data_IF_070747925020
#
_entry.id   IF_070747925020
#
_cell.length_a   1.000
_cell.length_b   1.000
_cell.length_c   1.000
_cell.angle_alpha   90.00
_cell.angle_beta   90.00
_cell.angle_gamma   90.00
#
_symmetry.space_group_name_H-M   'P 1'
#
loop_
_entity.id
_entity.type
_entity.pdbx_description
1 polymer ?
#
# COMPACT_ATOMS: atom_id res chain seq x y z
N UNK A 1 9.14 4.55 -12.33
CA UNK A 1 8.09 4.72 -11.72
C UNK A 1 6.73 4.99 -12.62
N UNK A 2 5.65 4.76 -12.41
CA UNK A 2 4.38 5.07 -12.75
C UNK A 2 3.71 5.95 -11.82
N UNK A 3 2.90 7.01 -12.20
CA UNK A 3 2.08 7.73 -11.44
C UNK A 3 0.47 7.03 -11.88
N UNK A 4 0.02 7.10 -10.65
CA UNK A 4 -0.88 6.82 -10.50
C UNK A 4 -2.12 7.88 -9.35
N UNK A 5 -3.33 7.64 -9.78
CA UNK A 5 -4.24 8.61 -9.45
C UNK A 5 -5.29 8.05 -7.89
N UNK A 6 -5.00 8.94 -6.99
CA UNK A 6 -5.91 8.87 -5.81
C UNK A 6 -7.47 9.02 -6.54
N UNK A 7 -8.27 7.73 -6.37
CA UNK A 7 -9.74 7.68 -6.24
C UNK A 7 -10.31 7.48 -5.27
N UNK A 8 -10.05 7.02 -3.67
CA UNK A 8 -11.13 7.61 -2.85
C UNK A 8 -9.41 7.69 -1.66
N UNK A 9 -10.62 8.59 -0.63
CA UNK A 9 -9.71 8.36 0.42
C UNK A 9 -10.75 8.49 1.88
N UNK A 10 -10.26 7.69 3.03
CA UNK A 10 -11.43 7.37 4.28
C UNK A 10 -10.41 7.79 5.26
N UNK A 11 -10.79 8.82 5.96
CA UNK A 11 -10.18 9.16 7.63
C UNK A 11 -10.95 8.40 8.38
N UNK A 12 -10.50 7.19 9.28
CA UNK A 12 -11.29 6.25 10.18
C UNK A 12 -11.09 6.83 11.42
N UNK A 13 -10.08 7.91 11.76
CA UNK A 13 -9.49 8.23 12.65
C UNK A 13 -8.52 9.35 12.89
N UNK A 14 -8.37 10.49 14.36
CA UNK A 14 -7.16 10.80 13.57
C UNK A 14 -5.73 10.57 13.46
N UNK A 15 -5.48 9.23 13.52
CA UNK A 15 -4.07 8.58 13.52
C UNK A 15 -4.36 7.78 12.12
N UNK A 16 -5.49 7.41 11.84
CA UNK A 16 -5.32 6.75 10.75
C UNK A 16 -6.31 6.96 9.47
N UNK A 17 -6.01 6.31 8.29
CA UNK A 17 -6.74 6.81 7.09
C UNK A 17 -6.47 5.76 6.42
N UNK A 18 -7.12 5.94 5.18
CA UNK A 18 -7.15 4.98 4.16
C UNK A 18 -7.26 5.35 2.52
N UNK A 19 -6.08 4.96 1.65
CA UNK A 19 -7.10 5.70 0.63
C UNK A 19 -6.31 4.43 -0.76
N UNK A 20 -7.54 4.90 -1.93
CA UNK A 20 -7.49 3.89 -2.81
C UNK A 20 -6.86 4.86 -4.43
N UNK A 21 -5.70 3.72 -4.90
CA UNK A 21 -5.42 4.67 -6.57
C UNK A 21 -6.09 3.85 -7.46
N UNK A 22 -5.57 4.41 -8.72
CA UNK A 22 -5.46 3.76 -9.97
C UNK A 22 -4.58 2.18 -9.59
N UNK A 23 -4.80 1.66 -10.28
CA UNK A 23 -3.54 0.26 -10.63
C UNK A 23 -3.14 0.37 -12.38
N UNK A 24 -1.83 0.27 -12.61
CA UNK A 24 -1.38 0.52 -13.59
C UNK A 24 -2.04 -1.24 -13.94
N UNK A 25 -2.24 -1.51 -15.44
CA UNK A 25 -2.73 -2.75 -15.99
C UNK A 25 -1.13 -3.47 -16.07
N UNK A 26 0.13 -3.10 -15.99
CA UNK A 26 0.77 -3.93 -16.11
C UNK A 26 1.53 -4.42 -14.23
N UNK A 27 1.10 -3.75 -13.06
CA UNK A 27 1.35 -3.73 -11.98
C UNK A 27 0.43 -5.25 -11.51
N UNK A 28 2.01 -6.16 -11.14
CA UNK A 28 1.11 -7.40 -10.63
C UNK A 28 1.89 -7.66 -9.43
N UNK A 29 1.21 -8.00 -8.29
CA UNK A 29 1.34 -8.60 -7.17
C UNK A 29 0.66 -9.75 -6.38
N UNK A 30 1.88 -10.17 -5.38
CA UNK A 30 1.20 -11.45 -4.72
C UNK A 30 0.40 -10.46 -3.47
N UNK A 31 -0.82 -11.33 -2.71
CA UNK A 31 -0.86 -11.06 -1.53
C UNK A 31 -0.37 -10.71 -0.52
N UNK A 32 -0.26 -9.65 0.41
CA UNK A 32 0.94 -9.85 1.55
C UNK A 32 2.17 -8.86 1.17
N UNK A 33 2.21 -8.49 -0.33
CA UNK A 33 3.75 -7.70 -0.64
C UNK A 33 3.56 -6.37 -0.30
N UNK A 34 4.39 -5.52 -0.32
CA UNK A 34 4.64 -4.24 -0.48
C UNK A 34 5.11 -3.88 -1.54
N UNK A 35 4.67 -2.09 -1.60
CA UNK A 35 5.39 -1.60 -2.68
C UNK A 35 5.51 0.08 -2.39
N UNK A 36 6.61 0.93 -3.22
CA UNK A 36 7.08 1.67 -2.58
C UNK A 36 5.81 3.25 -2.82
N UNK A 37 5.53 3.50 -2.36
CA UNK A 37 4.35 4.73 -2.50
C UNK A 37 5.46 6.05 -2.26
N UNK A 38 4.95 7.11 -3.60
CA UNK A 38 5.83 8.56 -2.62
C UNK A 38 5.28 9.51 -3.59
N UNK A 39 5.08 10.97 -3.06
CA UNK A 39 5.02 11.96 -3.96
C UNK A 39 6.48 13.00 -4.33
N UNK A 40 6.40 13.72 -5.25
CA UNK A 40 7.21 14.54 -5.53
C UNK A 40 7.52 15.52 -4.45
N UNK A 41 8.84 15.60 -4.00
CA UNK A 41 9.35 16.40 -3.30
C UNK A 41 10.62 17.58 -4.05
N UNK A 42 10.62 18.89 -3.69
CA UNK A 42 11.34 19.65 -4.31
C UNK A 42 12.86 19.50 -3.00
N UNK A 43 13.96 19.23 -3.81
CA UNK A 43 15.14 19.07 -2.74
C UNK A 43 15.93 20.65 -2.82
N UNK A 44 15.83 20.97 -1.66
CA UNK A 44 16.88 22.23 -1.60
C UNK A 44 18.19 22.51 -1.87
N UNK A 45 18.58 20.64 -1.14
CA UNK A 45 19.89 20.60 -0.84
C UNK A 45 20.71 20.04 -2.22
N UNK A 46 19.91 19.68 -2.90
CA UNK A 46 19.85 19.26 -4.47
C UNK A 46 19.45 19.84 -5.80
N UNK A 47 19.02 21.00 -5.30
CA UNK A 47 18.33 21.98 -6.06
C UNK A 47 17.47 21.28 -7.75
N UNK A 48 16.68 19.88 -7.10
CA UNK A 48 15.76 19.00 -7.93
C UNK A 48 14.99 18.72 -7.43
N UNK A 49 13.70 18.24 -8.18
CA UNK A 49 12.77 17.78 -7.71
C UNK A 49 13.38 15.87 -7.69
N UNK A 50 12.70 15.49 -6.08
CA UNK A 50 13.50 14.41 -5.77
C UNK A 50 12.42 13.18 -4.99
N UNK A 51 11.96 12.42 -5.28
CA UNK A 51 10.60 11.86 -5.10
C UNK A 51 10.65 11.34 -3.03
N UNK A 52 9.87 11.77 -2.56
CA UNK A 52 9.93 10.88 -1.26
C UNK A 52 8.92 9.67 -1.06
N UNK A 53 9.97 8.52 -1.31
CA UNK A 53 9.13 7.44 -1.18
C UNK A 53 9.16 6.36 0.36
N UNK A 54 8.59 5.47 0.44
CA UNK A 54 8.35 4.71 1.60
C UNK A 54 7.10 3.55 1.56
N UNK A 55 7.89 2.21 1.66
CA UNK A 55 7.28 1.09 1.75
C UNK A 55 5.47 1.22 2.21
N UNK A 56 4.78 0.60 1.70
CA UNK A 56 3.59 0.38 1.88
C UNK A 56 2.42 -1.16 1.73
N UNK A 57 2.30 -1.80 2.41
CA UNK A 57 1.84 -2.84 2.13
C UNK A 57 0.48 -2.40 1.41
N UNK A 58 0.47 -3.52 0.48
CA UNK A 58 -1.41 -3.38 -0.10
C UNK A 58 -2.55 -3.82 0.84
N UNK A 59 -3.44 -3.38 0.72
CA UNK A 59 -4.73 -3.96 1.41
C UNK A 59 -5.52 -4.94 0.31
N UNK A 60 -5.60 -4.01 -0.91
CA UNK A 60 -6.12 -4.65 -1.96
C UNK A 60 -5.82 -6.18 -2.24
N UNK A 61 -6.92 -7.15 -2.38
CA UNK A 61 -6.41 -8.54 -3.29
C UNK A 61 -5.50 -8.30 -5.11
N UNK A 62 -4.38 -9.43 -5.13
CA UNK A 62 -4.15 -9.29 -5.84
C UNK A 62 -4.86 -9.12 -7.74
N UNK A 63 -6.01 -9.28 -7.55
CA UNK A 63 -6.95 -8.96 -8.86
C UNK A 63 -8.34 -8.38 -8.75
N UNK A 64 -7.83 -7.31 -7.48
CA UNK A 64 -8.23 -5.89 -7.43
C UNK A 64 -8.36 -5.14 -8.90
N UNK A 65 -9.05 -3.97 -9.29
CA UNK A 65 -8.40 -3.40 -10.45
C UNK A 65 -8.33 -2.12 -10.20
N UNK A 66 -8.27 -1.19 -8.19
CA UNK A 66 -7.70 -0.71 -7.83
C UNK A 66 -6.73 -0.94 -6.77
N UNK A 67 -5.44 0.03 -6.28
CA UNK A 67 -4.59 -0.17 -5.47
C UNK A 67 -5.18 0.72 -3.92
N UNK A 68 -5.67 -0.42 -2.98
CA UNK A 68 -5.68 0.01 -1.89
C UNK A 68 -4.78 0.05 -0.62
N UNK A 69 -4.22 1.06 0.12
CA UNK A 69 -3.35 1.28 1.21
C UNK A 69 -4.12 1.85 2.75
N UNK A 70 -3.65 0.90 3.39
CA UNK A 70 -3.75 2.05 5.33
C UNK A 70 -2.04 2.88 5.19
N UNK A 71 -2.35 4.13 5.90
CA UNK A 71 -1.46 4.93 6.52
C UNK A 71 -1.85 5.49 7.65
N UNK A 72 -0.33 5.34 8.38
CA UNK A 72 -0.87 6.78 9.53
C UNK A 72 -0.37 8.23 9.44
N UNK A 73 -1.28 8.68 10.01
CA UNK A 73 -0.61 10.10 10.50
C UNK A 73 0.18 10.43 11.37
N UNK A 74 1.77 10.07 10.78
CA UNK A 74 2.78 11.01 11.43
C UNK A 74 3.04 12.49 11.36
N UNK A 75 2.66 13.17 12.40
CA UNK A 75 2.89 14.76 12.01
C UNK A 75 4.29 15.14 11.56
N UNK A 76 5.24 14.68 11.96
CA UNK A 76 7.18 14.97 11.10
C UNK A 76 7.44 14.13 11.06
N UNK A 77 6.80 13.11 9.95
CA UNK A 77 6.71 12.06 8.91
C UNK A 77 7.12 13.38 7.93
N UNK A 78 8.52 12.78 6.94
CA UNK A 78 8.54 13.08 5.29
C UNK A 78 7.94 12.73 4.84
N UNK A 79 7.23 12.09 4.91
CA UNK A 79 6.23 11.61 3.66
C UNK A 79 4.74 11.58 4.20
N UNK A 80 4.30 11.13 5.37
CA UNK A 80 2.97 10.86 5.99
C UNK A 80 2.77 12.34 6.18
N UNK A 81 3.21 13.34 6.63
CA UNK A 81 2.52 14.64 6.87
C UNK A 81 2.31 15.22 6.16
N UNK A 82 2.59 14.76 4.50
CA UNK A 82 2.00 15.47 3.17
C UNK A 82 0.99 14.66 2.84
N UNK A 83 1.11 13.37 2.54
CA UNK A 83 0.36 12.21 2.25
C UNK A 83 -0.59 12.09 2.89
N UNK A 84 -1.29 12.95 4.78
CA UNK A 84 -2.74 12.80 5.02
C UNK A 84 -3.65 13.72 4.71
N UNK A 85 -2.99 14.78 3.58
CA UNK A 85 -3.91 15.88 3.06
C UNK A 85 -4.05 15.54 1.54
N UNK A 86 -3.93 13.99 1.01
CA UNK A 86 -3.97 13.45 -0.37
C UNK A 86 -5.71 13.70 -0.57
N UNK A 87 -6.30 14.37 -2.00
CA UNK A 87 -7.39 14.23 -2.44
C UNK A 87 -7.84 13.20 -3.66
N UNK A 88 -9.04 13.16 -3.67
CA UNK A 88 -9.33 12.29 -4.74
C UNK A 88 -8.69 13.37 -6.09
N UNK A 89 -8.42 12.47 -7.23
CA UNK A 89 -7.30 13.17 -8.30
C UNK A 89 -5.74 13.76 -7.76
N UNK A 90 -5.45 13.65 -7.02
CA UNK A 90 -4.54 13.96 -6.27
C UNK A 90 -2.85 12.99 -7.00
N UNK A 91 -2.00 13.11 -7.73
CA UNK A 91 -0.91 12.10 -8.38
C UNK A 91 -0.48 11.27 -7.23
N UNK A 92 -0.16 10.48 -6.97
CA UNK A 92 1.00 9.40 -6.36
C UNK A 92 2.11 9.00 -7.10
N UNK A 93 3.13 8.76 -6.69
CA UNK A 93 3.87 7.75 -7.22
C UNK A 93 4.32 6.54 -6.80
N UNK A 94 3.85 5.20 -7.91
CA UNK A 94 4.35 3.67 -7.59
C UNK A 94 5.54 3.49 -7.81
N UNK A 95 6.26 3.02 -6.93
CA UNK A 95 6.92 1.78 -7.15
C UNK A 95 7.21 0.69 -8.60
N UNK A 96 8.08 0.03 -9.42
CA UNK A 96 7.83 0.08 -10.66
C UNK A 96 7.43 -1.83 -10.13
N UNK A 97 7.77 -2.06 -8.90
CA UNK A 97 7.61 -3.60 -8.28
C UNK A 97 7.17 -3.66 -7.15
N UNK A 98 6.33 -4.73 -6.88
CA UNK A 98 6.19 -4.96 -5.17
C UNK A 98 7.31 -5.91 -4.93
N UNK A 99 6.97 -6.29 -3.78
CA UNK A 99 8.02 -7.50 -3.06
C UNK A 99 7.67 -7.17 -1.80
N UNK A 100 7.78 -8.67 -1.19
CA UNK A 100 8.57 -9.04 0.62
C UNK A 100 7.80 -10.71 0.51
N UNK A 101 8.46 -10.89 1.67
CA UNK A 101 8.03 -12.35 2.14
C UNK A 101 6.60 -12.75 2.57
N UNK A 102 5.66 -11.65 3.12
CA UNK A 102 4.41 -11.84 3.91
C UNK A 102 3.72 -12.90 3.07
N UNK A 103 4.18 -13.82 2.04
CA UNK A 103 3.36 -14.21 1.20
C UNK A 103 2.76 -16.11 1.34
N UNK A 104 1.96 -16.27 0.73
CA UNK A 104 1.09 -18.49 0.80
C UNK A 104 2.25 -19.00 0.69
N UNK A 105 3.01 -18.72 -0.47
CA UNK A 105 4.40 -19.75 -0.79
C UNK A 105 5.57 -19.44 0.17
N UNK A 106 5.51 -18.39 1.23
CA UNK A 106 6.58 -19.22 2.65
C UNK A 106 6.43 -19.42 3.16
N UNK A 107 4.96 -20.19 3.79
CA UNK A 107 4.12 -21.03 4.88
C UNK A 107 3.78 -22.45 4.41
N UNK A 108 4.00 -23.17 5.30
CA UNK A 108 3.15 -24.50 5.32
C UNK A 108 1.80 -24.29 4.79
N UNK A 109 1.34 -25.27 3.88
CA UNK A 109 -0.13 -25.20 3.31
C UNK A 109 -1.21 -25.79 4.24
N UNK A 110 -2.41 -25.74 4.39
CA UNK A 110 -3.40 -26.57 4.95
C UNK A 110 -3.46 -26.32 6.55
N UNK A 111 -4.35 -26.71 7.32
CA UNK A 111 -4.74 -26.59 8.56
C UNK A 111 -4.77 -25.41 8.86
N UNK A 112 -4.95 -24.73 10.00
CA UNK A 112 -5.54 -23.32 10.18
C UNK A 112 -4.87 -22.11 10.48
N UNK A 113 -4.59 -20.61 9.47
CA UNK A 113 -3.82 -19.55 9.41
C UNK A 113 -4.36 -18.81 10.59
N UNK A 114 -3.98 -18.59 11.09
CA UNK A 114 -3.29 -17.37 12.33
C UNK A 114 -3.18 -15.95 11.27
N UNK A 115 -3.66 -14.85 11.38
CA UNK A 115 -3.34 -13.78 11.19
C UNK A 115 -3.49 -12.71 12.42
N UNK A 116 -2.11 -12.59 12.73
CA UNK A 116 -2.10 -11.21 14.12
C UNK A 116 -1.30 -10.24 13.67
N UNK A 117 -1.81 -8.95 13.82
CA UNK A 117 -1.34 -7.42 13.63
C UNK A 117 -2.24 -6.64 14.42
N UNK A 118 -1.61 -5.71 14.68
CA UNK A 118 -1.61 -4.56 15.32
C UNK A 118 -1.91 -3.15 14.00
N UNK A 119 -2.61 -2.01 14.54
CA UNK A 119 -2.33 -0.76 13.54
C UNK A 119 -2.31 -1.38 12.33
N UNK A 120 -1.58 -0.78 11.38
CA UNK A 120 -1.28 -0.66 10.19
C UNK A 120 -0.95 -2.19 9.59
N UNK A 121 -0.37 -2.85 10.80
CA UNK A 121 0.31 -4.20 10.09
C UNK A 121 -1.24 -5.25 9.77
N UNK A 122 -2.40 -4.93 9.71
CA UNK A 122 -3.55 -5.49 9.22
C UNK A 122 -3.49 -5.28 7.83
N UNK A 123 -2.62 -4.27 7.11
CA UNK A 123 -3.04 -4.06 5.42
C UNK A 123 -2.59 -5.40 4.72
N UNK A 124 -1.50 -6.37 5.13
CA UNK A 124 -1.26 -7.02 4.45
C UNK A 124 -1.95 -8.37 4.69
N UNK A 125 -2.97 -8.31 5.89
CA UNK A 125 -3.89 -9.67 5.62
C UNK A 125 -4.69 -9.47 5.42
N UNK A 126 -5.04 -7.89 5.24
CA UNK A 126 -6.82 -7.85 4.07
C UNK A 126 -6.55 -8.10 2.74
N UNK A 127 -5.05 -8.10 2.21
CA UNK A 127 -4.77 -8.43 0.80
C UNK A 127 -4.71 -9.92 0.73
N UNK A 128 -4.45 -10.50 1.79
CA UNK A 128 -4.32 -11.88 1.68
C UNK A 128 -5.89 -12.71 1.66
N UNK A 129 -7.06 -12.07 2.75
CA UNK A 129 -8.18 -12.12 2.51
C UNK A 129 -8.72 -12.10 1.65
N UNK A 130 -8.20 -11.07 0.32
CA UNK A 130 -8.94 -10.75 -0.78
C UNK A 130 -8.37 -11.70 -2.12
N UNK A 131 -7.66 -12.81 -1.43
CA UNK A 131 -7.38 -13.47 -2.56
C UNK A 131 -7.87 -14.71 -2.11
N UNK A 132 -8.56 -14.88 -3.02
CA UNK A 132 -9.80 -16.61 -3.38
C UNK A 132 -8.68 -17.91 -3.38
N UNK A 133 -7.36 -17.19 -3.58
CA UNK A 133 -6.81 -18.86 -3.37
C UNK A 133 -6.15 -18.98 -1.82
N UNK A 134 -6.49 -18.24 -1.37
CA UNK A 134 -6.63 -18.55 0.49
C UNK A 134 -7.28 -19.28 1.34
N UNK A 135 -8.60 -19.53 0.22
CA UNK A 135 -9.91 -20.28 0.78
C UNK A 135 -9.84 -21.35 0.20
N UNK A 136 -8.57 -21.54 -0.77
CA UNK A 136 -8.33 -23.30 -0.90
C UNK A 136 -7.18 -23.51 -0.21
N UNK A 137 -6.18 -23.30 0.09
CA UNK A 137 -4.93 -23.61 0.49
C UNK A 137 -5.32 -23.84 2.33
N UNK A 138 -6.25 -22.83 2.99
CA UNK A 138 -6.12 -23.25 4.40
C UNK A 138 -7.67 -23.45 4.53
#
# INVERSE_FOLDING_TARGET
MNKVKVTDVTHHTDRLFKFRTTRPKTFRFRAGEFVLIGLDHWSEKLQKNKPIMRAYSMCSGPYDDELEFYSIKVPDGPLTSKLQHIKIGDELILGPKSTGTLVTSSITLGGNLWLMGTGTGIAPFMSLLRDPEIYEQF
#
